data_IF_630774786141
#
_entry.id   IF_630774786141
#
_cell.length_a   1.000
_cell.length_b   1.000
_cell.length_c   1.000
_cell.angle_alpha   90.00
_cell.angle_beta   90.00
_cell.angle_gamma   90.00
#
_symmetry.space_group_name_H-M   'P 1'
#
loop_
_entity.id
_entity.type
_entity.pdbx_description
1 polymer ?
#
# COMPACT_ATOMS: atom_id res chain seq x y z
N UNK A 1 -39.74 45.37 13.20
CA UNK A 1 -38.37 45.20 11.85
C UNK A 1 -36.87 44.62 12.29
N UNK A 2 -36.49 45.24 13.37
CA UNK A 2 -35.17 44.82 13.65
C UNK A 2 -34.95 43.01 14.17
N UNK A 3 -35.70 42.20 14.44
CA UNK A 3 -35.84 40.49 14.85
C UNK A 3 -34.98 40.11 13.43
N UNK A 4 -36.15 40.31 12.20
CA UNK A 4 -36.21 39.68 11.20
C UNK A 4 -34.50 39.97 10.45
N UNK A 5 -33.81 41.31 10.27
CA UNK A 5 -32.68 41.82 9.68
C UNK A 5 -31.50 40.32 10.48
N UNK A 6 -31.82 40.89 11.85
CA UNK A 6 -30.98 40.00 12.82
C UNK A 6 -30.76 38.51 12.16
N UNK A 7 -32.24 37.59 12.36
CA UNK A 7 -32.55 36.56 12.24
C UNK A 7 -31.70 35.65 10.13
N UNK A 8 -31.85 36.91 9.46
CA UNK A 8 -31.64 36.89 8.28
C UNK A 8 -29.50 36.66 8.08
N UNK A 9 -29.36 37.48 9.10
CA UNK A 9 -27.84 37.67 9.28
C UNK A 9 -27.42 36.63 9.53
N UNK A 10 -27.86 36.18 10.78
CA UNK A 10 -27.48 34.90 11.62
C UNK A 10 -27.47 33.68 10.58
N UNK A 11 -28.77 33.07 9.54
CA UNK A 11 -28.98 32.35 8.75
C UNK A 11 -27.91 32.52 7.72
N UNK A 12 -27.56 33.26 7.12
CA UNK A 12 -26.47 33.85 6.05
C UNK A 12 -24.93 33.64 6.95
N UNK A 13 -24.79 34.07 7.76
CA UNK A 13 -23.55 33.47 8.40
C UNK A 13 -23.37 32.16 8.77
N UNK A 14 -24.56 31.56 9.02
CA UNK A 14 -24.50 29.98 9.08
C UNK A 14 -24.61 29.35 7.82
N UNK A 15 -24.64 30.01 6.66
CA UNK A 15 -24.85 29.09 5.49
C UNK A 15 -23.52 29.49 4.13
N UNK A 16 -23.13 30.36 4.75
CA UNK A 16 -21.52 30.85 4.13
C UNK A 16 -20.48 29.48 4.22
N UNK A 17 -20.16 29.25 6.04
CA UNK A 17 -19.18 28.10 5.96
C UNK A 17 -19.89 26.99 5.10
N UNK A 18 -20.46 27.15 5.02
CA UNK A 18 -21.48 25.15 4.62
C UNK A 18 -21.10 25.42 3.13
N UNK A 19 -21.69 26.70 2.03
CA UNK A 19 -21.34 26.64 0.49
C UNK A 19 -19.59 27.02 0.43
N UNK A 20 -18.89 27.71 1.33
CA UNK A 20 -17.11 27.38 1.00
C UNK A 20 -17.00 25.75 1.51
N UNK A 21 -17.42 25.15 1.82
CA UNK A 21 -16.93 23.81 2.79
C UNK A 21 -17.45 22.66 0.97
N UNK A 22 -18.26 23.16 0.55
CA UNK A 22 -19.09 22.54 -0.49
C UNK A 22 -18.31 22.36 -2.01
N UNK A 23 -17.89 23.73 -2.03
CA UNK A 23 -16.86 24.32 -3.15
C UNK A 23 -15.73 23.81 -2.95
N UNK A 24 -14.55 23.36 -1.93
CA UNK A 24 -13.52 23.45 -1.81
C UNK A 24 -14.09 21.43 -2.30
N UNK A 25 -14.80 20.67 -1.34
CA UNK A 25 -15.25 19.36 -1.78
C UNK A 25 -15.52 19.35 -3.46
N UNK A 26 -16.10 19.75 -4.03
CA UNK A 26 -16.12 19.31 -5.52
C UNK A 26 -14.83 19.55 -6.22
N UNK A 27 -13.88 20.49 -6.04
CA UNK A 27 -12.81 20.93 -6.31
C UNK A 27 -11.67 19.86 -6.40
N UNK A 28 -11.43 19.44 -5.02
CA UNK A 28 -10.73 18.50 -4.56
C UNK A 28 -11.34 17.05 -5.35
N UNK A 29 -12.68 16.83 -5.63
CA UNK A 29 -13.26 15.30 -6.28
C UNK A 29 -12.78 15.66 -8.09
N UNK A 30 -12.84 16.61 -8.42
CA UNK A 30 -12.72 17.42 -10.18
C UNK A 30 -11.12 16.86 -10.29
N UNK A 31 -10.63 17.17 -9.44
CA UNK A 31 -8.86 16.98 -9.16
C UNK A 31 -8.43 15.84 -9.55
N UNK A 32 -9.09 15.17 -8.65
CA UNK A 32 -9.24 13.32 -8.35
C UNK A 32 -9.48 12.71 -9.92
N UNK A 33 -11.02 13.63 -10.57
CA UNK A 33 -11.21 12.29 -11.41
C UNK A 33 -10.18 13.17 -12.74
N UNK A 34 -9.76 14.39 -12.84
CA UNK A 34 -8.89 15.03 -14.17
C UNK A 34 -7.69 14.09 -14.28
N UNK A 35 -7.18 13.89 -12.64
CA UNK A 35 -6.16 13.11 -12.51
C UNK A 35 -6.09 11.34 -13.08
N UNK A 36 -7.36 10.59 -12.58
CA UNK A 36 -7.60 9.29 -12.50
C UNK A 36 -7.74 8.67 -14.33
N UNK A 37 -8.60 10.19 -15.09
CA UNK A 37 -8.11 10.22 -16.57
C UNK A 37 -7.01 9.80 -17.44
N UNK A 38 -5.95 10.40 -16.38
CA UNK A 38 -4.47 10.57 -17.42
C UNK A 38 -3.61 9.41 -16.33
N UNK A 39 -3.70 9.26 -15.48
CA UNK A 39 -2.90 8.31 -14.86
C UNK A 39 -3.85 7.97 -13.31
N UNK A 40 -4.38 6.60 -13.37
CA UNK A 40 -5.17 5.84 -12.68
C UNK A 40 -5.40 5.89 -11.23
N UNK A 41 -3.41 5.15 -11.22
CA UNK A 41 -2.83 4.58 -10.08
C UNK A 41 -2.61 5.97 -9.11
N UNK A 42 -2.38 7.19 -8.78
CA UNK A 42 -2.22 8.40 -8.92
C UNK A 42 -3.64 9.43 -8.60
N UNK A 43 -4.61 8.58 -8.92
CA UNK A 43 -5.97 8.94 -8.36
C UNK A 43 -6.29 8.29 -6.83
N UNK A 44 -5.63 7.11 -6.64
CA UNK A 44 -6.41 6.33 -5.51
C UNK A 44 -6.45 7.60 -4.28
N UNK A 45 -4.88 7.67 -4.13
CA UNK A 45 -4.64 8.43 -2.69
C UNK A 45 -5.69 9.89 -2.24
N UNK A 46 -5.68 10.39 -3.53
CA UNK A 46 -6.77 11.66 -3.58
C UNK A 46 -8.06 10.99 -3.12
N UNK A 47 -8.51 9.91 -3.97
CA UNK A 47 -9.91 9.84 -3.50
C UNK A 47 -9.93 8.88 -2.31
N UNK A 48 -8.77 8.20 -1.29
CA UNK A 48 -8.64 7.73 -0.19
C UNK A 48 -8.45 9.63 0.59
N UNK A 49 -8.05 10.26 0.22
CA UNK A 49 -8.22 11.63 1.08
C UNK A 49 -9.34 12.10 1.02
N UNK A 50 -10.19 12.48 0.32
CA UNK A 50 -11.89 13.11 -0.33
C UNK A 50 -12.15 11.94 0.97
N UNK A 51 -12.30 10.67 1.34
CA UNK A 51 -13.22 9.98 2.29
C UNK A 51 -12.79 10.19 3.12
N UNK A 52 -11.72 10.70 3.97
CA UNK A 52 -11.13 10.55 5.21
C UNK A 52 -11.35 12.15 5.87
N UNK A 53 -11.49 12.93 4.82
CA UNK A 53 -11.54 14.32 5.07
C UNK A 53 -12.65 15.30 4.71
N UNK A 54 -13.56 14.65 3.72
CA UNK A 54 -14.13 15.47 2.85
C UNK A 54 -15.68 14.97 4.28
N UNK A 55 -16.43 15.48 4.48
CA UNK A 55 -18.03 14.80 5.04
C UNK A 55 -18.61 15.45 4.00
N UNK A 56 -18.99 14.48 2.89
CA UNK A 56 -20.25 15.21 1.92
C UNK A 56 -20.68 14.03 1.34
N UNK A 57 -22.18 13.45 1.69
CA UNK A 57 -22.61 11.98 1.14
C UNK A 57 -22.70 11.56 -0.22
N UNK A 58 -22.61 13.03 -1.35
CA UNK A 58 -22.96 12.49 -2.60
C UNK A 58 -21.59 12.34 -3.04
N UNK A 59 -20.48 13.29 -2.73
CA UNK A 59 -19.15 12.94 -3.04
C UNK A 59 -18.72 12.05 -2.85
N UNK A 60 -18.58 11.85 -1.08
CA UNK A 60 -18.68 10.17 -1.12
C UNK A 60 -19.02 8.84 -1.41
N UNK A 61 -20.09 9.03 -1.77
CA UNK A 61 -20.97 8.24 -2.55
C UNK A 61 -20.70 7.77 -3.69
N UNK A 62 -19.80 8.41 -4.51
CA UNK A 62 -19.41 8.54 -5.60
C UNK A 62 -18.13 8.19 -6.07
N UNK A 63 -16.89 8.69 -4.89
CA UNK A 63 -15.69 8.22 -4.60
C UNK A 63 -15.65 6.70 -4.39
N UNK A 64 -16.58 6.49 -3.22
CA UNK A 64 -16.19 5.06 -2.62
C UNK A 64 -16.45 4.13 -4.03
N UNK A 65 -17.03 4.58 -4.73
CA UNK A 65 -17.48 3.29 -6.27
C UNK A 65 -16.23 3.79 -7.05
N UNK A 66 -15.63 4.50 -7.05
CA UNK A 66 -14.86 5.33 -8.37
C UNK A 66 -13.38 4.36 -7.25
N UNK A 67 -13.31 4.66 -6.24
CA UNK A 67 -12.29 3.84 -5.08
C UNK A 67 -12.40 2.10 -5.51
N UNK A 68 -13.21 1.80 -5.35
CA UNK A 68 -13.46 0.35 -5.23
C UNK A 68 -13.28 0.06 -6.75
N UNK A 69 -13.33 0.66 -7.64
CA UNK A 69 -12.86 0.01 -8.82
C UNK A 69 -11.44 0.19 -9.57
N UNK A 70 -10.84 1.52 -8.72
CA UNK A 70 -9.61 1.38 -8.76
C UNK A 70 -8.71 0.11 -8.44
N UNK A 71 -8.99 -0.23 -7.47
CA UNK A 71 -8.83 -1.33 -6.54
C UNK A 71 -9.38 -2.71 -7.07
N UNK A 72 -9.87 -2.84 -7.53
CA UNK A 72 -10.04 -4.12 -8.34
C UNK A 72 -9.86 -4.07 -9.33
N UNK A 73 -9.23 -2.75 -10.41
CA UNK A 73 -9.23 -2.89 -11.70
C UNK A 73 -7.03 -3.02 -11.37
N UNK A 74 -6.79 -2.90 -10.16
CA UNK A 74 -5.12 -2.90 -10.27
C UNK A 74 -4.62 -3.93 -9.66
N UNK A 75 -5.81 -5.02 -9.13
CA UNK A 75 -5.77 -6.26 -8.31
C UNK A 75 -5.33 -6.10 -6.88
N UNK A 76 -5.90 -4.77 -6.11
CA UNK A 76 -5.37 -4.61 -5.21
C UNK A 76 -6.61 -5.25 -3.66
N UNK A 77 -6.55 -6.49 -3.96
CA UNK A 77 -7.15 -7.33 -2.97
C UNK A 77 -7.36 -7.15 -1.47
N UNK A 78 -6.26 -6.77 -0.93
CA UNK A 78 -6.58 -7.11 0.29
C UNK A 78 -6.77 -5.26 0.53
N UNK A 79 -6.89 -4.39 -0.33
CA UNK A 79 -7.69 -3.14 -0.10
C UNK A 79 -9.25 -2.93 -0.46
N UNK A 80 -9.53 -4.31 -0.90
CA UNK A 80 -10.59 -4.10 -1.01
C UNK A 80 -11.65 -4.69 0.18
N UNK A 81 -11.04 -5.96 0.61
CA UNK A 81 -11.29 -6.21 1.72
C UNK A 81 -11.75 -5.18 2.82
N UNK A 82 -10.40 -4.78 3.04
CA UNK A 82 -10.49 -3.35 4.72
C UNK A 82 -11.36 -2.45 4.08
N UNK A 83 -11.26 -1.83 2.64
CA UNK A 83 -12.28 -0.62 1.97
C UNK A 83 -13.62 -1.29 2.54
N UNK A 84 -14.36 -2.47 2.14
CA UNK A 84 -15.81 -2.82 2.47
C UNK A 84 -16.05 -2.98 3.72
N UNK A 85 -15.02 -3.24 4.84
CA UNK A 85 -15.44 -3.42 5.76
C UNK A 85 -15.54 -1.99 6.51
N UNK A 86 -14.86 -0.86 6.41
CA UNK A 86 -14.92 0.73 6.51
C UNK A 86 -16.44 1.18 5.90
N UNK A 87 -16.15 0.73 4.25
CA UNK A 87 -17.64 1.26 3.78
C UNK A 87 -18.64 0.02 3.49
N UNK A 88 -19.55 -0.24 4.19
CA UNK A 88 -20.25 -1.24 3.89
C UNK A 88 -20.81 -1.37 2.16
N UNK A 89 -20.43 -2.57 1.80
CA UNK A 89 -20.93 -2.58 0.25
C UNK A 89 -22.13 -2.70 -0.21
N UNK A 90 -22.44 -2.18 -1.43
CA UNK A 90 -23.80 -2.57 -2.36
C UNK A 90 -23.45 -3.39 -3.21
N UNK A 91 -25.06 -3.65 -3.55
CA UNK A 91 -25.16 -4.74 -4.04
C UNK A 91 -24.56 -5.43 -5.47
N UNK A 92 -24.03 -4.39 -6.19
CA UNK A 92 -22.65 -4.13 -6.95
C UNK A 92 -21.11 -4.63 -6.38
N UNK A 93 -20.79 -4.54 -5.88
CA UNK A 93 -19.83 -4.26 -5.13
C UNK A 93 -19.42 -5.45 -4.19
N UNK A 94 -20.75 -5.92 -3.72
CA UNK A 94 -20.86 -7.24 -3.07
C UNK A 94 -20.52 -8.62 -4.14
N UNK A 95 -21.21 -8.31 -5.42
CA UNK A 95 -21.00 -9.14 -6.68
C UNK A 95 -19.55 -9.24 -6.92
N UNK A 96 -19.05 -8.19 -7.19
CA UNK A 96 -17.60 -8.38 -7.34
C UNK A 96 -16.70 -8.84 -6.34
N UNK A 97 -16.73 -8.69 -5.23
CA UNK A 97 -16.20 -9.21 -4.14
C UNK A 97 -16.39 -10.51 -3.72
N UNK A 98 -17.33 -11.19 -4.16
CA UNK A 98 -17.71 -12.40 -4.08
C UNK A 98 -16.85 -13.37 -5.09
N UNK A 99 -16.88 -12.70 -6.28
CA UNK A 99 -16.09 -12.87 -8.04
C UNK A 99 -14.54 -13.16 -7.18
N UNK A 100 -13.82 -12.22 -6.45
CA UNK A 100 -12.45 -12.36 -5.80
C UNK A 100 -12.03 -13.34 -4.82
N UNK A 101 -13.19 -13.41 -4.26
CA UNK A 101 -13.54 -14.51 -2.82
C UNK A 101 -13.37 -15.76 -4.31
N UNK A 102 -14.31 -16.08 -4.71
CA UNK A 102 -14.32 -17.20 -5.37
C UNK A 102 -13.08 -17.62 -6.52
N UNK A 103 -12.70 -17.03 -6.90
CA UNK A 103 -11.55 -17.00 -7.63
C UNK A 103 -9.62 -17.05 -6.71
N UNK A 104 -10.05 -16.59 -5.12
CA UNK A 104 -9.01 -16.93 -4.34
C UNK A 104 -9.04 -18.52 -3.61
N UNK A 105 -10.53 -18.29 -3.58
CA UNK A 105 -11.05 -19.82 -2.87
C UNK A 105 -10.35 -20.87 -3.91
N UNK A 106 -10.45 -20.80 -4.81
CA UNK A 106 -10.06 -22.37 -6.15
C UNK A 106 -8.91 -22.14 -5.78
N UNK A 107 -8.15 -21.05 -5.85
CA UNK A 107 -6.67 -21.30 -5.81
C UNK A 107 -5.87 -21.85 -4.03
N UNK A 108 -6.73 -21.59 -3.32
CA UNK A 108 -6.55 -22.01 -2.23
C UNK A 108 -6.84 -23.29 -1.43
N UNK A 109 -7.48 -23.89 -2.69
CA UNK A 109 -8.57 -25.33 -2.28
C UNK A 109 -9.35 -24.44 -0.99
N UNK A 110 -10.35 -23.40 -0.56
CA UNK A 110 -11.16 -23.82 0.06
C UNK A 110 -12.69 -23.25 -0.25
N UNK A 111 -13.72 -23.69 0.26
CA UNK A 111 -14.94 -22.65 -0.47
C UNK A 111 -14.86 -21.61 -0.23
N UNK A 112 -15.61 -20.93 -0.85
CA UNK A 112 -15.89 -19.00 -0.39
C UNK A 112 -16.55 -18.87 0.71
N UNK A 113 -17.02 -19.65 1.68
CA UNK A 113 -17.52 -18.85 2.68
C UNK A 113 -16.99 -19.59 3.78
N UNK A 114 -15.61 -20.15 3.71
CA UNK A 114 -14.63 -20.15 4.82
C UNK A 114 -13.63 -19.60 4.71
N UNK A 115 -13.13 -18.69 3.20
CA UNK A 115 -12.25 -18.03 2.74
C UNK A 115 -12.36 -16.77 3.24
N UNK A 116 -14.09 -16.57 3.42
CA UNK A 116 -14.98 -15.18 3.20
C UNK A 116 -15.02 -14.98 4.84
N UNK A 117 -14.53 -15.82 5.90
CA UNK A 117 -14.83 -16.15 7.17
C UNK A 117 -13.67 -15.75 7.79
N UNK A 118 -12.35 -16.22 7.05
CA UNK A 118 -11.40 -16.07 6.98
C UNK A 118 -10.64 -14.27 6.70
N UNK A 119 -11.70 -13.96 6.26
CA UNK A 119 -10.92 -12.75 5.88
C UNK A 119 -11.52 -11.63 6.61
N UNK A 120 -12.99 -12.21 7.25
CA UNK A 120 -13.56 -11.62 8.10
C UNK A 120 -12.03 -11.39 9.30
N UNK A 121 -12.20 -12.44 9.71
CA UNK A 121 -11.26 -12.09 10.84
C UNK A 121 -9.77 -11.91 10.56
N UNK A 122 -9.29 -11.60 9.58
CA UNK A 122 -8.05 -10.90 9.28
C UNK A 122 -8.05 -9.86 9.47
N UNK A 123 -9.13 -9.32 8.72
CA UNK A 123 -9.54 -8.12 8.53
C UNK A 123 -9.73 -7.39 10.10
N UNK A 124 -10.13 -7.79 11.08
CA UNK A 124 -10.31 -7.49 12.47
C UNK A 124 -8.81 -6.85 13.44
N UNK A 125 -9.09 -5.84 14.15
CA UNK A 125 -7.87 -5.80 14.91
C UNK A 125 -8.32 -6.25 16.27
N UNK A 126 -9.71 -6.46 16.52
CA UNK A 126 -10.18 -7.18 17.90
C UNK A 126 -9.17 -8.57 18.27
N UNK A 127 -8.20 -8.49 19.46
CA UNK A 127 -8.09 -9.12 19.88
C UNK A 127 -8.76 -10.65 20.19
N UNK A 128 -10.33 -10.20 19.91
CA UNK A 128 -10.89 -11.69 20.28
C UNK A 128 -10.69 -12.89 19.15
N UNK A 129 -10.51 -12.00 17.82
CA UNK A 129 -10.63 -12.26 16.53
C UNK A 129 -9.04 -13.55 16.43
N UNK A 130 -8.20 -13.11 17.17
CA UNK A 130 -6.86 -13.80 17.06
C UNK A 130 -6.69 -15.63 16.92
N UNK A 131 -7.69 -15.95 18.08
CA UNK A 131 -7.74 -17.41 18.43
C UNK A 131 -8.54 -17.79 16.87
N UNK A 132 -9.48 -17.77 16.83
CA UNK A 132 -10.26 -17.84 15.80
C UNK A 132 -9.93 -18.08 14.77
N UNK A 133 -9.24 -16.78 14.36
CA UNK A 133 -8.30 -16.65 13.07
C UNK A 133 -7.42 -18.00 12.90
N UNK A 134 -6.39 -18.10 13.96
CA UNK A 134 -5.38 -19.49 14.12
C UNK A 134 -6.50 -20.67 13.95
N UNK A 135 -7.16 -20.60 14.61
CA UNK A 135 -8.12 -22.19 14.08
C UNK A 135 -8.36 -22.62 13.05
N UNK A 136 -8.98 -21.33 12.92
CA UNK A 136 -9.50 -21.40 10.72
C UNK A 136 -8.38 -21.92 10.26
N UNK A 137 -6.89 -21.26 10.34
CA UNK A 137 -5.89 -21.74 9.37
C UNK A 137 -5.39 -23.22 9.55
N UNK A 138 -5.38 -23.29 11.09
CA UNK A 138 -4.94 -24.70 11.53
C UNK A 138 -5.86 -25.68 10.94
N UNK A 139 -7.32 -25.34 10.37
CA UNK A 139 -7.88 -26.57 9.65
C UNK A 139 -7.53 -26.76 8.69
N UNK A 140 -6.73 -25.80 7.91
CA UNK A 140 -6.16 -25.89 6.40
C UNK A 140 -4.67 -25.24 6.36
N UNK A 141 -3.40 -25.83 6.73
CA UNK A 141 -2.55 -24.99 6.75
C UNK A 141 -2.21 -25.09 5.44
N UNK A 142 -2.00 -23.97 4.78
CA UNK A 142 -1.20 -23.45 3.38
C UNK A 142 -0.36 -22.16 3.22
N UNK A 143 0.54 -22.60 2.65
CA UNK A 143 1.97 -21.11 2.57
C UNK A 143 1.09 -19.90 2.38
N UNK A 144 0.28 -20.42 1.51
CA UNK A 144 -0.30 -19.19 0.44
C UNK A 144 -1.59 -18.60 1.41
N UNK A 145 -2.20 -19.65 2.19
CA UNK A 145 -3.18 -19.23 2.57
C UNK A 145 -2.67 -18.21 3.91
N UNK A 146 -1.26 -18.97 4.80
CA UNK A 146 -0.50 -18.08 5.82
C UNK A 146 -0.35 -16.60 5.10
N UNK A 147 -0.17 -16.45 4.16
CA UNK A 147 0.59 -15.48 3.08
C UNK A 147 -0.38 -14.18 2.82
N UNK A 148 -1.24 -15.08 2.25
CA UNK A 148 -2.96 -13.70 2.53
C UNK A 148 -3.16 -13.21 3.95
N UNK A 149 -3.53 -14.26 4.92
CA UNK A 149 -4.08 -13.78 6.25
C UNK A 149 -2.73 -12.79 6.58
N UNK A 150 -1.34 -12.97 6.66
CA UNK A 150 -0.39 -11.84 7.04
C UNK A 150 -0.35 -10.97 5.82
N UNK A 151 -0.52 -10.73 4.72
CA UNK A 151 -0.76 -9.88 3.73
C UNK A 151 -1.82 -9.05 4.54
N UNK A 152 -3.30 -9.07 4.64
CA UNK A 152 -3.83 -8.62 5.16
C UNK A 152 -3.69 -7.85 6.68
N UNK A 153 -2.74 -8.76 7.35
CA UNK A 153 -2.73 -8.05 8.73
C UNK A 153 -1.58 -7.25 9.05
N UNK A 154 -0.61 -7.30 7.93
CA UNK A 154 0.29 -6.50 8.13
C UNK A 154 -0.49 -5.01 7.23
N UNK A 155 -1.46 -4.59 6.44
CA UNK A 155 -2.15 -3.37 6.53
C UNK A 155 -3.04 -2.89 8.06
N UNK A 156 -3.58 -3.99 8.89
CA UNK A 156 -4.58 -3.30 9.58
C UNK A 156 -3.22 -2.95 10.72
N UNK A 157 -3.63 -1.77 11.64
CA UNK A 157 -2.96 -1.57 12.92
C UNK A 157 -2.92 -2.64 13.80
N UNK A 158 -2.98 -3.47 13.95
CA UNK A 158 -2.88 -4.98 14.62
C UNK A 158 -1.61 -5.75 14.88
N UNK A 159 -0.89 -5.09 15.38
CA UNK A 159 0.54 -5.59 15.71
C UNK A 159 0.38 -7.10 16.48
N UNK A 160 0.27 -6.77 17.87
CA UNK A 160 -0.57 -8.29 18.49
C UNK A 160 -1.09 -9.26 18.17
N UNK A 161 -1.75 -9.22 17.22
CA UNK A 161 -2.95 -10.34 16.39
C UNK A 161 -1.56 -10.99 15.27
N UNK A 162 -0.73 -9.66 14.60
CA UNK A 162 0.26 -10.26 13.92
C UNK A 162 1.29 -11.25 14.64
N UNK A 163 2.03 -10.37 15.78
CA UNK A 163 2.82 -11.66 17.08
C UNK A 163 2.22 -12.83 16.90
N UNK A 164 1.17 -13.00 17.86
CA UNK A 164 -0.08 -14.22 17.75
C UNK A 164 0.11 -15.10 16.63
N UNK A 165 -0.40 -15.25 15.89
CA UNK A 165 -0.48 -15.77 14.48
C UNK A 165 1.24 -16.22 14.14
N UNK A 166 2.10 -15.71 14.85
CA UNK A 166 3.48 -16.15 14.31
C UNK A 166 4.13 -16.99 15.51
N UNK A 167 3.80 -16.88 16.87
CA UNK A 167 3.97 -17.44 17.63
C UNK A 167 2.95 -18.93 17.46
N UNK A 168 1.58 -18.99 17.47
CA UNK A 168 0.93 -20.37 16.82
C UNK A 168 1.56 -20.68 15.33
N UNK A 169 2.38 -20.28 14.69
CA UNK A 169 3.00 -20.76 13.39
C UNK A 169 4.42 -21.21 13.42
N UNK A 170 4.86 -21.32 14.28
CA UNK A 170 6.55 -21.40 14.51
C UNK A 170 7.49 -21.77 13.30
N UNK A 171 6.42 -23.23 12.64
CA UNK A 171 7.57 -22.90 11.31
C UNK A 171 7.03 -22.24 10.07
N UNK A 172 6.00 -21.25 10.35
CA UNK A 172 6.30 -20.10 9.39
C UNK A 172 7.43 -19.62 8.82
N UNK A 173 7.45 -19.47 7.55
CA UNK A 173 9.00 -18.52 6.69
C UNK A 173 9.50 -17.84 7.26
N UNK A 174 10.64 -17.87 7.82
CA UNK A 174 11.31 -16.96 8.99
C UNK A 174 11.15 -15.29 8.26
N UNK A 175 10.86 -14.78 7.00
CA UNK A 175 11.12 -14.12 6.01
C UNK A 175 9.34 -12.79 7.16
N UNK A 176 8.30 -13.83 7.22
CA UNK A 176 7.44 -13.08 7.60
C UNK A 176 8.10 -12.33 9.33
N UNK A 177 8.63 -13.21 9.90
CA UNK A 177 9.62 -12.75 11.32
C UNK A 177 9.89 -11.36 10.95
N UNK A 178 10.42 -11.09 10.04
CA UNK A 178 11.51 -10.41 9.51
C UNK A 178 10.68 -9.13 8.95
N UNK A 179 9.58 -9.17 8.61
CA UNK A 179 8.50 -8.79 8.02
C UNK A 179 7.49 -7.91 9.05
N UNK A 180 7.19 -8.66 10.26
CA UNK A 180 7.04 -8.02 11.34
C UNK A 180 7.72 -7.28 12.33
N UNK A 181 8.98 -7.71 12.03
CA UNK A 181 9.99 -6.90 12.99
C UNK A 181 10.37 -5.37 12.32
N UNK A 182 10.21 -5.30 11.21
CA UNK A 182 10.35 -4.46 10.36
C UNK A 182 9.04 -3.23 10.51
N UNK A 183 7.92 -3.76 11.10
CA UNK A 183 6.82 -3.00 10.80
C UNK A 183 6.56 -2.26 12.54
N UNK A 184 6.50 -3.57 13.19
CA UNK A 184 6.05 -3.46 14.97
C UNK A 184 7.34 -3.16 15.69
N UNK A 185 8.34 -3.85 15.42
CA UNK A 185 9.83 -3.68 16.24
C UNK A 185 11.23 -3.15 15.67
N UNK A 186 11.39 -2.11 14.92
CA UNK A 186 12.46 -1.90 13.97
C UNK A 186 13.67 -1.35 14.49
N UNK A 187 13.60 -1.59 15.76
CA UNK A 187 14.40 -1.51 16.84
C UNK A 187 15.20 -2.78 16.83
N UNK A 188 14.49 -3.92 16.68
CA UNK A 188 15.35 -5.10 16.93
C UNK A 188 15.57 -6.14 15.73
N UNK A 189 15.24 -5.77 14.30
CA UNK A 189 15.38 -6.31 13.10
C UNK A 189 16.94 -6.66 12.69
N UNK A 190 17.51 -5.72 13.20
CA UNK A 190 19.22 -5.89 13.02
C UNK A 190 19.62 -7.44 14.03
N UNK A 191 19.22 -7.31 14.61
CA UNK A 191 19.27 -8.22 15.80
C UNK A 191 18.56 -9.88 14.72
N UNK A 192 17.34 -9.57 14.62
CA UNK A 192 16.61 -10.62 14.05
C UNK A 192 17.16 -11.28 12.60
N UNK A 193 17.78 -10.50 11.85
CA UNK A 193 18.57 -10.29 10.62
C UNK A 193 19.88 -10.95 10.71
N UNK A 194 20.83 -10.63 11.69
CA UNK A 194 22.07 -11.50 11.73
C UNK A 194 21.77 -12.84 12.30
N UNK A 195 20.18 -13.11 13.20
CA UNK A 195 20.00 -14.66 14.02
C UNK A 195 19.67 -15.49 12.69
N UNK A 196 19.01 -14.28 11.82
CA UNK A 196 18.20 -15.48 10.21
C UNK A 196 19.23 -15.68 9.26
N UNK A 197 20.34 -15.15 9.23
CA UNK A 197 21.41 -14.95 8.35
C UNK A 197 22.29 -16.55 8.64
N UNK A 198 22.04 -16.52 10.05
CA UNK A 198 23.15 -17.97 10.75
C UNK A 198 22.44 -19.68 9.95
N UNK A 199 21.39 -19.05 9.73
CA UNK A 199 20.43 -20.29 9.15
C UNK A 199 21.19 -21.00 7.68
N UNK A 200 22.04 -21.58 7.77
CA UNK A 200 22.78 -22.23 6.90
C UNK A 200 21.90 -22.52 5.76
N UNK A 201 20.91 -23.75 6.05
CA UNK A 201 19.76 -23.48 4.71
C UNK A 201 18.94 -22.74 4.11
N UNK A 202 19.12 -21.78 3.94
CA UNK A 202 18.34 -20.61 3.33
C UNK A 202 18.09 -20.71 2.02
N UNK A 203 16.72 -20.79 1.29
CA UNK A 203 16.74 -20.97 0.41
C UNK A 203 17.13 -19.92 -0.59
N UNK A 204 17.39 -19.58 -2.31
CA UNK A 204 17.84 -18.35 -2.72
C UNK A 204 16.81 -17.20 -2.64
N UNK A 205 15.67 -17.75 -2.26
CA UNK A 205 14.47 -16.52 -2.66
C UNK A 205 14.32 -15.80 -1.15
N UNK A 206 14.38 -17.40 -0.01
CA UNK A 206 14.67 -16.13 1.45
C UNK A 206 15.78 -15.56 1.62
N UNK A 207 16.88 -15.68 1.04
CA UNK A 207 18.16 -14.88 0.72
C UNK A 207 18.06 -13.90 0.37
N UNK A 208 17.39 -13.53 -0.79
CA UNK A 208 16.77 -12.06 -1.07
C UNK A 208 15.90 -11.37 -0.80
N UNK A 209 14.92 -12.39 -0.54
CA UNK A 209 13.59 -11.48 1.00
C UNK A 209 14.58 -10.99 2.17
N UNK A 210 15.61 -11.66 2.89
CA UNK A 210 15.95 -10.96 3.76
C UNK A 210 16.55 -10.10 3.65
N UNK A 211 17.93 -9.75 2.79
CA UNK A 211 18.35 -8.93 2.00
C UNK A 211 17.60 -7.00 1.41
N UNK A 212 16.66 -7.92 1.16
CA UNK A 212 15.46 -6.62 0.70
C UNK A 212 14.65 -6.03 2.01
N UNK A 213 14.60 -7.13 2.58
CA UNK A 213 13.56 -6.45 4.23
C UNK A 213 14.51 -5.41 4.71
N UNK A 214 16.02 -6.05 4.72
CA UNK A 214 17.08 -5.48 5.88
C UNK A 214 17.71 -3.97 4.92
N UNK A 215 17.65 -3.99 3.93
CA UNK A 215 17.85 -2.90 2.52
C UNK A 215 16.82 -1.89 2.74
N UNK A 216 15.49 -2.48 2.92
CA UNK A 216 14.66 -1.27 3.61
C UNK A 216 14.30 -0.48 4.84
N UNK A 217 15.08 -1.22 5.79
CA UNK A 217 15.26 -1.02 7.15
C UNK A 217 16.29 0.37 7.03
N UNK A 218 17.48 -0.09 6.28
CA UNK A 218 18.74 0.32 6.32
C UNK A 218 18.22 2.22 5.82
N UNK A 219 17.12 2.05 4.20
CA UNK A 219 16.95 3.80 4.17
C UNK A 219 16.32 4.39 5.04
N UNK A 220 15.01 4.03 5.66
CA UNK A 220 14.35 4.33 6.63
C UNK A 220 15.35 4.88 7.92
N UNK A 221 16.46 4.56 7.83
CA UNK A 221 17.58 4.75 8.96
C UNK A 221 18.23 5.94 8.04
N UNK A 222 18.23 6.24 7.56
CA UNK A 222 18.79 7.56 6.13
C UNK A 222 19.97 6.64 6.03
N UNK A 223 20.64 5.24 5.95
CA UNK A 223 22.16 4.96 5.82
C UNK A 223 21.80 4.56 4.25
N UNK A 224 21.34 5.39 3.17
CA UNK A 224 20.88 4.94 1.92
C UNK A 224 22.53 4.27 0.93
N UNK A 225 23.53 4.93 1.41
CA UNK A 225 24.85 3.56 0.61
C UNK A 225 24.88 2.60 1.49
N UNK A 226 24.31 2.49 2.65
CA UNK A 226 24.29 0.71 2.54
C UNK A 226 23.16 -0.05 2.45
N UNK A 227 21.71 0.61 2.63
CA UNK A 227 20.49 0.40 1.81
C UNK A 227 20.99 0.03 0.61
N UNK A 228 21.57 0.70 -0.40
CA UNK A 228 21.76 0.27 -1.97
C UNK A 228 22.60 -0.79 -1.67
N UNK A 229 23.33 -1.00 -1.32
CA UNK A 229 24.58 -2.24 -1.23
C UNK A 229 23.48 -3.35 -1.11
N UNK A 230 22.49 -3.78 0.06
CA UNK A 230 21.75 -4.39 0.30
C UNK A 230 20.77 -4.84 -0.23
N UNK A 231 20.09 -3.97 -1.51
CA UNK A 231 18.94 -3.86 -2.13
C UNK A 231 19.87 -4.91 -3.21
N UNK A 232 21.10 -4.00 -4.00
CA UNK A 232 22.18 -4.74 -4.95
C UNK A 232 22.34 -6.14 -5.01
N UNK A 233 22.24 -6.56 -3.73
CA UNK A 233 22.90 -7.98 -3.23
C UNK A 233 21.64 -9.05 -3.34
N UNK A 234 20.75 -8.12 -2.48
CA UNK A 234 19.20 -8.92 -2.91
C UNK A 234 18.93 -9.10 -4.62
N UNK A 235 18.76 -8.08 -5.82
CA UNK A 235 18.46 -7.88 -6.64
C UNK A 235 19.82 -9.43 -7.72
N UNK A 236 20.59 -9.73 -6.99
CA UNK A 236 21.69 -10.31 -7.43
C UNK A 236 21.39 -11.66 -7.27
N UNK A 237 20.50 -12.72 -6.22
CA UNK A 237 19.67 -13.65 -5.93
C UNK A 237 18.09 -13.69 -6.63
N UNK A 238 18.14 -13.14 -7.21
CA UNK A 238 16.34 -13.10 -8.41
C UNK A 238 16.76 -14.77 -9.16
N UNK A 239 16.00 -15.09 -9.06
CA UNK A 239 16.07 -16.26 -9.41
C UNK A 239 15.25 -16.18 -11.06
N UNK A 240 14.69 -15.08 -11.07
CA UNK A 240 13.57 -14.82 -12.34
C UNK A 240 14.49 -14.09 -13.34
N UNK A 241 15.43 -13.91 -12.95
CA UNK A 241 16.71 -12.95 -14.20
C UNK A 241 15.81 -13.00 -15.52
N UNK A 242 15.68 -14.49 -16.40
CA UNK A 242 15.03 -14.53 -17.30
C UNK A 242 13.82 -13.50 -17.91
N UNK A 243 12.78 -13.49 -17.09
CA UNK A 243 11.54 -13.07 -17.48
C UNK A 243 11.08 -11.67 -17.84
N UNK A 244 12.21 -11.01 -18.55
CA UNK A 244 12.50 -9.76 -18.80
C UNK A 244 12.08 -8.05 -18.15
N UNK A 245 11.76 -8.23 -16.85
CA UNK A 245 11.11 -7.40 -16.00
C UNK A 245 12.22 -6.95 -14.52
N UNK A 246 12.26 -5.67 -14.36
CA UNK A 246 12.74 -5.49 -13.17
C UNK A 246 12.46 -6.07 -12.32
N UNK A 247 13.25 -6.57 -11.27
CA UNK A 247 12.79 -7.33 -10.07
C UNK A 247 12.65 -6.17 -8.95
N UNK A 248 11.99 -6.30 -8.08
CA UNK A 248 11.94 -5.29 -7.06
C UNK A 248 13.04 -4.85 -5.93
N UNK A 249 14.00 -5.89 -6.23
CA UNK A 249 14.78 -5.02 -5.48
C UNK A 249 15.60 -4.11 -6.12
N UNK A 250 15.41 -4.42 -7.54
CA UNK A 250 16.31 -3.40 -8.33
C UNK A 250 15.13 -2.10 -8.75
N UNK A 251 14.26 -2.29 -8.38
CA UNK A 251 13.23 -0.88 -8.69
C UNK A 251 13.59 -0.09 -6.99
N UNK A 252 13.83 -0.77 -5.77
CA UNK A 252 13.45 -0.09 -4.71
C UNK A 252 15.17 0.01 -4.15
N UNK A 253 16.28 0.17 -4.86
CA UNK A 253 17.98 0.49 -5.26
C UNK A 253 17.33 1.92 -5.94
N UNK A 254 16.68 1.82 -6.84
CA UNK A 254 16.73 3.15 -7.76
C UNK A 254 15.87 4.26 -7.34
N UNK A 255 15.09 3.55 -6.19
CA UNK A 255 14.31 4.92 -5.24
C UNK A 255 15.80 5.67 -4.52
N UNK A 256 15.79 4.64 -3.76
CA UNK A 256 17.39 4.96 -2.18
C UNK A 256 18.02 5.58 -3.26
N UNK A 257 18.85 5.34 -4.68
CA UNK A 257 19.91 6.19 -4.84
C UNK A 257 18.94 7.64 -5.40
N UNK A 258 18.05 7.91 -6.00
CA UNK A 258 17.44 8.91 -6.05
C UNK A 258 16.86 9.68 -4.95
N UNK A 259 16.68 8.72 -4.00
CA UNK A 259 16.51 9.65 -2.12
C UNK A 259 17.69 10.33 -2.32
N UNK A 260 19.18 9.47 -2.40
CA UNK A 260 20.69 9.90 -1.82
C UNK A 260 20.82 11.08 -2.72
N UNK A 261 20.39 11.48 -4.02
CA UNK A 261 20.61 12.38 -4.80
C UNK A 261 21.42 11.76 -6.23
N UNK A 262 21.67 10.54 -6.38
CA UNK A 262 22.31 9.88 -7.17
C UNK A 262 20.85 9.63 -8.56
N UNK A 263 20.49 10.22 -9.30
CA UNK A 263 19.55 10.32 -9.93
C UNK A 263 19.72 9.61 -11.10
N UNK A 264 20.82 9.87 -12.10
CA UNK A 264 21.64 9.60 -13.48
C UNK A 264 21.88 7.84 -13.03
N UNK A 265 22.90 7.52 -12.36
CA UNK A 265 22.90 6.23 -11.84
C UNK A 265 21.84 4.86 -11.07
N UNK A 266 20.70 5.68 -10.79
CA UNK A 266 19.05 5.16 -10.61
C UNK A 266 18.51 4.90 -11.93
N UNK A 267 18.95 6.00 -12.58
CA UNK A 267 17.91 5.54 -14.36
C UNK A 267 18.92 4.46 -14.71
N UNK A 268 20.47 4.61 -14.45
CA UNK A 268 21.23 3.85 -15.51
C UNK A 268 20.82 2.28 -15.27
N UNK A 269 20.33 1.89 -13.85
CA UNK A 269 19.76 0.64 -13.33
C UNK A 269 18.15 -0.39 -13.96
N UNK A 270 17.75 1.00 -14.70
CA UNK A 270 16.14 0.92 -15.09
C UNK A 270 16.50 0.60 -16.90
N UNK A 271 15.95 -0.41 -17.30
CA UNK A 271 15.63 -0.28 -18.90
C UNK A 271 14.45 0.15 -18.73
N UNK A 272 13.47 0.88 -19.96
CA UNK A 272 12.47 1.49 -20.17
C UNK A 272 11.70 0.94 -21.06
N UNK A 273 10.50 0.48 -19.76
CA UNK A 273 9.28 -0.58 -20.37
C UNK A 273 9.53 -1.89 -19.52
N UNK A 274 10.13 -1.99 -18.56
CA UNK A 274 10.78 -3.49 -18.22
C UNK A 274 10.43 -3.26 -16.96
N UNK A 275 9.86 -2.05 -15.73
CA UNK A 275 9.16 -2.09 -14.54
C UNK A 275 8.02 -2.29 -14.91
N UNK A 276 7.71 -3.56 -13.30
CA UNK A 276 6.24 -4.06 -13.77
C UNK A 276 5.54 -2.46 -12.79
N UNK A 277 4.27 -2.30 -12.82
CA UNK A 277 3.97 -1.02 -12.22
C UNK A 277 2.58 -1.55 -11.17
N UNK A 278 3.36 -2.01 -9.76
CA UNK A 278 2.35 -2.61 -9.07
C UNK A 278 1.76 -1.86 -8.14
N UNK A 279 2.31 -0.32 -7.75
CA UNK A 279 1.97 0.78 -7.24
C UNK A 279 2.64 2.44 -7.75
N UNK A 280 1.64 3.29 -7.30
CA UNK A 280 1.96 5.08 -7.98
C UNK A 280 4.02 4.77 -7.50
N UNK A 281 4.41 4.47 -6.43
CA UNK A 281 5.74 4.77 -6.80
C UNK A 281 6.49 4.02 -7.71
N UNK A 282 6.24 2.98 -8.20
CA UNK A 282 6.53 2.22 -9.19
C UNK A 282 6.35 2.74 -10.61
N UNK A 283 5.32 3.26 -10.94
CA UNK A 283 4.71 4.08 -11.83
C UNK A 283 5.79 5.69 -12.02
N UNK A 284 5.76 6.27 -10.95
CA UNK A 284 6.64 7.81 -10.59
C UNK A 284 8.28 7.23 -11.04
N UNK A 285 8.24 6.20 -10.99
CA UNK A 285 10.26 6.12 -11.21
C UNK A 285 9.95 6.19 -12.53
N UNK A 286 9.27 4.96 -12.95
CA UNK A 286 9.02 4.98 -14.64
C UNK A 286 9.18 6.14 -15.56
N UNK A 287 7.95 6.97 -15.16
CA UNK A 287 7.68 8.35 -15.38
C UNK A 287 8.89 9.24 -15.24
N UNK A 288 9.86 9.06 -14.25
CA UNK A 288 10.94 9.92 -13.75
C UNK A 288 12.04 9.66 -14.73
N UNK A 289 12.66 8.25 -14.77
CA UNK A 289 13.52 8.13 -15.14
C UNK A 289 13.23 7.81 -17.09
N UNK A 290 11.90 7.71 -17.88
CA UNK A 290 11.63 7.37 -19.03
C UNK A 290 11.99 8.88 -19.96
N UNK A 291 11.48 10.62 -18.99
CA UNK A 291 11.32 11.66 -20.14
C UNK A 291 11.86 12.41 -19.40
N UNK A 292 12.04 12.47 -18.29
CA UNK A 292 12.63 13.98 -17.99
C UNK A 292 11.02 14.63 -17.77
N UNK A 293 10.30 14.50 -18.27
CA UNK A 293 8.57 15.16 -18.06
C UNK A 293 7.90 15.54 -17.03
N UNK A 294 8.85 16.75 -16.52
CA UNK A 294 8.66 16.99 -15.20
C UNK A 294 7.05 18.02 -15.45
N UNK A 295 6.53 18.53 -16.84
CA UNK A 295 4.98 18.96 -17.16
C UNK A 295 4.02 17.64 -16.46
N UNK A 296 4.59 16.33 -16.92
CA UNK A 296 3.85 15.26 -16.72
C UNK A 296 3.49 14.95 -14.74
N UNK A 297 4.71 15.25 -14.13
CA UNK A 297 5.11 14.80 -12.99
C UNK A 297 4.28 15.87 -11.81
N UNK A 298 4.31 16.94 -12.63
CA UNK A 298 3.85 18.49 -11.61
C UNK A 298 2.72 18.24 -12.13
N UNK A 299 1.94 17.50 -12.52
CA UNK A 299 0.43 17.25 -12.81
C UNK A 299 0.15 16.07 -11.74
N UNK A 300 0.97 15.83 -11.37
CA UNK A 300 1.05 14.61 -10.24
C UNK A 300 0.99 15.16 -8.64
N UNK A 301 1.38 16.67 -8.71
CA UNK A 301 1.71 16.92 -7.50
C UNK A 301 0.46 16.73 -6.19
N UNK A 302 -0.39 16.89 -6.35
CA UNK A 302 -1.76 16.53 -5.46
C UNK A 302 -1.47 15.51 -4.65
N UNK A 303 -1.49 14.18 -5.53
CA UNK A 303 -1.10 12.58 -5.24
C UNK A 303 -0.23 12.61 -4.63
N UNK A 304 0.94 13.17 -5.27
CA UNK A 304 2.52 12.90 -4.48
C UNK A 304 2.88 13.69 -2.95
N UNK A 305 1.94 15.00 -2.77
CA UNK A 305 2.00 15.60 -1.85
C UNK A 305 1.58 14.68 -0.22
N UNK A 306 0.13 13.81 -0.20
CA UNK A 306 -0.46 13.08 0.32
C UNK A 306 0.33 11.71 0.03
N UNK A 307 1.07 11.30 -0.30
CA UNK A 307 2.25 10.36 -0.69
C UNK A 307 3.64 10.19 -0.16
N UNK A 308 3.54 12.12 0.03
CA UNK A 308 4.67 12.15 0.68
C UNK A 308 4.42 12.07 1.94
N UNK A 309 2.91 12.29 3.02
CA UNK A 309 3.12 12.35 4.03
C UNK A 309 3.06 10.34 4.84
N UNK A 310 2.41 10.08 4.03
CA UNK A 310 2.78 8.08 4.23
C UNK A 310 4.34 7.86 4.82
N UNK A 311 4.23 6.79 5.40
CA UNK A 311 5.68 6.40 6.52
C UNK A 311 6.75 6.14 4.98
N UNK A 312 6.20 5.29 4.23
CA UNK A 312 7.27 4.97 3.13
C UNK A 312 7.59 6.79 1.99
N UNK A 313 6.93 8.00 2.73
CA UNK A 313 6.72 8.87 1.78
C UNK A 313 8.17 9.28 1.09
N UNK A 314 9.27 8.70 1.68
CA UNK A 314 10.53 9.60 1.81
C UNK A 314 11.18 9.46 -0.05
N UNK A 315 10.33 8.53 -1.12
CA UNK A 315 10.99 8.82 -2.25
C UNK A 315 10.11 9.97 -3.34
N UNK A 316 8.75 9.89 -2.91
CA UNK A 316 7.61 10.87 -2.89
C UNK A 316 8.28 12.71 -2.38
N UNK A 317 8.66 12.69 -1.53
CA UNK A 317 9.32 13.54 -0.92
C UNK A 317 10.59 14.27 -1.71
N UNK A 318 10.94 13.33 -1.80
CA UNK A 318 12.83 13.49 -2.64
C UNK A 318 12.20 13.96 -4.15
N UNK A 319 11.23 13.59 -4.74
CA UNK A 319 10.66 14.14 -6.34
C UNK A 319 10.09 15.31 -5.97
N UNK A 320 8.85 15.50 -5.22
CA UNK A 320 8.77 16.97 -5.02
C UNK A 320 9.50 18.16 -4.71
N UNK A 321 10.70 17.60 -4.03
CA UNK A 321 11.66 19.02 -3.92
C UNK A 321 12.70 18.86 -5.36
N UNK A 322 12.04 18.08 -6.38
CA UNK A 322 13.14 18.21 -7.87
C UNK A 322 12.35 19.01 -8.35
N UNK A 323 10.92 19.17 -8.52
CA UNK A 323 9.84 19.78 -9.57
C UNK A 323 9.03 20.43 -9.12
N UNK A 324 10.02 21.49 -7.54
CA UNK A 324 9.18 22.77 -6.89
C UNK A 324 10.57 23.48 -7.58
#
# INVERSE_FOLDING_TARGET
>A
MGYLKIFLFYIVCLLIPLVVQAKDAASYFEEAYEIEKSSPLFAIPLYENILNNIKNKDINKTAISRLFYLYVKYNMYEEVFLFNKKHSPNKSRKKNTSKIIEKLSKRLGLSPLELSSIISLAVSADKSTHPLLVEKYKLKPSIELFHLIFSIKMKVPDTEGIAYLLSESPNANPIFRLAYFLKAKPESLRKAFFDMASISALSTQQKMDMLYLYGLHLRNQRRYKLSARYLWMSSSYNPYKRKNYIDISTVELAKTLIISGRSSEACSFLKPGKILIRNEGDELLDLYCKQKNTLKIKKLKPSLQILAQRENGLFFKKILRIIN
#
